data_IF_090708594458
#
_entry.id   IF_090708594458
#
_cell.length_a   1.000
_cell.length_b   1.000
_cell.length_c   1.000
_cell.angle_alpha   90.00
_cell.angle_beta   90.00
_cell.angle_gamma   90.00
#
_symmetry.space_group_name_H-M   'P 1'
#
loop_
_entity.id
_entity.type
_entity.pdbx_description
1 polymer ?
#
# COMPACT_ATOMS: atom_id res chain seq x y z
N UNK A 1 0.01 10.22 -32.86
CA UNK A 1 -0.56 10.17 -33.49
C UNK A 1 -1.78 10.01 -32.69
N UNK A 2 -2.94 10.77 -33.03
CA UNK A 2 -4.28 10.10 -31.96
C UNK A 2 -5.17 9.49 -32.77
N UNK A 3 -5.52 7.76 -31.69
CA UNK A 3 -6.53 7.10 -32.90
C UNK A 3 -7.77 7.90 -32.72
N UNK A 4 -8.40 8.48 -33.40
CA UNK A 4 -10.03 8.62 -33.73
C UNK A 4 -10.64 7.54 -33.90
N UNK A 5 -11.59 7.40 -33.42
CA UNK A 5 -12.84 6.31 -33.97
C UNK A 5 -13.58 6.62 -34.83
N UNK A 6 -14.20 6.05 -35.56
CA UNK A 6 -15.17 6.22 -36.65
C UNK A 6 -16.32 6.80 -36.00
N UNK A 7 -17.11 7.45 -36.95
CA UNK A 7 -18.39 8.07 -36.26
C UNK A 7 -19.57 7.11 -36.25
N UNK A 8 -20.47 6.92 -34.72
CA UNK A 8 -21.14 6.41 -34.80
C UNK A 8 -20.76 5.22 -33.65
N UNK A 9 -20.22 5.07 -33.17
CA UNK A 9 -19.28 4.42 -31.70
C UNK A 9 -19.94 5.58 -30.91
N UNK A 10 -21.27 4.31 -29.92
CA UNK A 10 -21.34 4.63 -28.78
C UNK A 10 -21.06 4.04 -27.81
N UNK A 11 -20.19 4.21 -26.62
CA UNK A 11 -19.86 3.62 -25.89
C UNK A 11 -20.87 2.55 -25.15
N UNK A 12 -20.91 1.46 -24.97
CA UNK A 12 -21.62 0.20 -24.16
C UNK A 12 -22.25 1.05 -22.97
N UNK A 13 -23.60 1.40 -23.46
CA UNK A 13 -24.31 1.77 -21.94
C UNK A 13 -24.37 0.27 -21.04
N UNK A 14 -23.05 0.34 -20.32
CA UNK A 14 -22.88 -0.94 -18.93
C UNK A 14 -22.36 0.27 -17.87
N UNK A 15 -23.53 0.87 -17.59
CA UNK A 15 -22.83 1.68 -15.86
C UNK A 15 -22.42 0.95 -15.28
N UNK A 16 -20.69 0.52 -15.38
CA UNK A 16 -19.61 -0.02 -14.94
C UNK A 16 -19.50 1.15 -13.70
N UNK A 17 -20.42 1.69 -13.01
CA UNK A 17 -19.76 2.24 -11.95
C UNK A 17 -21.18 2.15 -11.14
N UNK A 18 -20.92 0.68 -10.64
CA UNK A 18 -21.75 0.39 -9.20
C UNK A 18 -20.77 0.78 -8.09
N UNK A 19 -21.39 2.19 -7.81
CA UNK A 19 -20.72 2.88 -6.47
C UNK A 19 -21.97 3.05 -5.70
N UNK A 20 -21.83 1.70 -4.83
CA UNK A 20 -22.15 2.21 -3.54
C UNK A 20 -22.65 2.70 -2.76
N UNK A 21 -22.99 3.42 -2.33
CA UNK A 21 -22.80 4.69 -0.77
C UNK A 21 -21.73 4.12 0.63
N UNK A 22 -21.18 2.74 0.32
CA UNK A 22 -20.40 2.62 1.23
C UNK A 22 -19.15 2.52 0.51
N UNK A 23 -18.29 3.07 0.78
CA UNK A 23 -17.12 2.84 0.34
C UNK A 23 -16.26 3.52 1.42
N UNK A 24 -15.03 3.66 2.36
CA UNK A 24 -13.96 3.51 3.10
C UNK A 24 -12.89 3.84 2.48
N UNK A 25 -12.13 5.56 2.65
CA UNK A 25 -11.07 5.56 2.82
C UNK A 25 -10.10 5.05 3.86
N UNK A 26 -8.70 4.66 3.72
CA UNK A 26 -8.16 4.55 4.99
C UNK A 26 -6.52 4.54 4.78
N UNK A 27 -5.62 5.20 5.49
CA UNK A 27 -4.45 5.11 5.38
C UNK A 27 -3.66 5.42 6.59
N UNK A 28 -1.86 6.06 6.33
CA UNK A 28 -1.21 6.39 7.28
C UNK A 28 -0.11 6.83 7.20
N UNK A 29 0.95 6.19 7.78
CA UNK A 29 2.23 6.27 7.10
C UNK A 29 2.99 4.70 6.78
N UNK A 30 3.42 4.65 5.91
CA UNK A 30 3.75 3.56 5.08
C UNK A 30 5.05 2.90 5.21
N UNK A 31 6.00 4.43 4.73
CA UNK A 31 7.24 4.43 5.04
C UNK A 31 7.87 5.08 6.13
N UNK A 32 8.97 5.01 7.17
CA UNK A 32 9.02 5.85 8.22
C UNK A 32 10.74 5.67 7.78
N UNK A 33 10.70 7.68 7.89
CA UNK A 33 12.15 7.76 7.50
C UNK A 33 12.78 8.24 8.94
N UNK A 34 13.96 7.57 9.08
CA UNK A 34 15.01 7.43 10.29
C UNK A 34 16.64 7.46 10.34
N UNK A 35 17.48 7.13 11.08
CA UNK A 35 18.83 6.39 11.02
C UNK A 35 19.36 5.40 11.28
N UNK A 36 20.46 5.49 10.93
CA UNK A 36 21.05 4.51 11.41
C UNK A 36 21.02 3.89 13.47
N UNK A 37 20.82 5.04 13.45
CA UNK A 37 20.80 4.45 15.42
C UNK A 37 19.37 3.68 15.81
N UNK A 38 18.66 4.27 14.55
CA UNK A 38 17.04 3.14 14.49
C UNK A 38 16.51 2.58 13.55
N UNK A 39 17.42 1.96 12.95
CA UNK A 39 17.05 0.85 11.77
C UNK A 39 15.52 0.06 12.08
N UNK A 40 14.77 -0.47 11.30
CA UNK A 40 13.99 -1.49 11.43
C UNK A 40 14.52 -2.92 11.95
N UNK A 41 13.14 -4.25 12.37
CA UNK A 41 13.38 -5.59 12.34
C UNK A 41 14.90 -5.67 11.80
N UNK A 42 15.12 -5.43 10.74
CA UNK A 42 15.81 -5.92 9.61
C UNK A 42 17.02 -5.26 9.57
N UNK A 43 17.61 -4.61 10.20
CA UNK A 43 18.69 -3.31 10.56
C UNK A 43 18.69 -2.67 9.11
N UNK A 44 17.45 -2.14 8.69
CA UNK A 44 17.23 -1.16 7.40
C UNK A 44 17.00 -0.24 7.53
N UNK A 45 17.21 0.75 7.19
CA UNK A 45 16.21 1.94 7.24
C UNK A 45 16.31 3.07 6.01
N UNK A 46 15.11 3.50 6.08
CA UNK A 46 15.12 4.69 4.66
C UNK A 46 15.27 6.05 5.09
N UNK A 47 15.40 7.06 4.48
CA UNK A 47 16.14 8.32 4.85
C UNK A 47 15.10 9.10 3.21
N UNK A 48 15.04 10.22 3.95
CA UNK A 48 14.56 11.54 2.70
C UNK A 48 15.25 11.63 1.64
N UNK A 49 16.52 10.43 1.56
CA UNK A 49 17.29 10.87 -0.03
C UNK A 49 16.93 9.55 -0.29
N UNK A 50 16.25 8.57 0.06
CA UNK A 50 16.15 7.13 -0.68
C UNK A 50 15.40 7.71 -1.79
N UNK A 51 15.45 6.69 -2.94
CA UNK A 51 14.69 6.67 -4.17
C UNK A 51 13.76 5.81 -4.17
N UNK A 52 12.63 6.23 -4.05
CA UNK A 52 11.59 5.26 -4.33
C UNK A 52 10.60 5.66 -5.51
N UNK A 53 11.68 5.78 -6.87
CA UNK A 53 11.21 5.35 -8.43
C UNK A 53 10.27 6.92 -8.57
N UNK A 54 10.01 6.55 -9.81
CA UNK A 54 10.11 7.43 -10.61
C UNK A 54 8.56 8.31 -10.25
N UNK A 55 7.59 7.14 -9.80
CA UNK A 55 6.25 7.83 -8.87
C UNK A 55 6.28 7.75 -7.33
N UNK A 56 7.85 7.49 -6.64
CA UNK A 56 7.46 7.80 -5.12
C UNK A 56 6.33 6.99 -4.53
N UNK A 57 6.64 5.56 -5.43
CA UNK A 57 5.59 4.53 -4.89
C UNK A 57 4.27 4.22 -5.17
N UNK A 58 3.93 5.82 -5.89
CA UNK A 58 2.46 6.25 -6.02
C UNK A 58 2.10 4.92 -6.91
N UNK A 59 0.40 4.69 -7.16
CA UNK A 59 0.10 3.25 -7.93
C UNK A 59 0.18 2.14 -7.11
N UNK A 60 1.06 2.10 -6.66
CA UNK A 60 1.81 0.48 -6.35
C UNK A 60 0.34 -0.02 -5.88
N UNK A 61 0.23 -1.44 -6.44
CA UNK A 61 -1.02 -2.28 -5.42
C UNK A 61 -0.65 -2.29 -4.24
N UNK A 62 -2.22 -2.82 -3.74
CA UNK A 62 -2.15 -2.56 -1.72
C UNK A 62 -2.76 -4.27 -1.53
N UNK A 63 -2.27 -5.15 -0.88
CA UNK A 63 -2.45 -6.44 -0.47
C UNK A 63 -2.75 -6.34 0.80
N UNK A 64 -2.55 -7.94 1.31
CA UNK A 64 -3.11 -8.21 2.60
C UNK A 64 -1.83 -9.10 2.75
N UNK A 65 -0.94 -8.92 4.49
CA UNK A 65 0.13 -9.41 4.20
C UNK A 65 1.03 -10.27 3.54
N UNK A 66 1.64 -8.89 2.44
CA UNK A 66 2.07 -9.64 1.29
C UNK A 66 1.90 -10.62 0.14
N UNK A 67 0.34 -10.93 0.62
CA UNK A 67 -0.27 -12.15 -0.46
C UNK A 67 -0.05 -13.27 0.13
N UNK A 68 0.46 -13.22 1.65
CA UNK A 68 0.64 -14.85 2.57
C UNK A 68 -1.21 -14.50 3.23
N UNK A 69 -1.44 -15.57 3.80
CA UNK A 69 -2.95 -16.18 4.68
C UNK A 69 -1.61 -15.61 6.29
N UNK A 70 -2.58 -14.97 6.90
CA UNK A 70 -2.38 -14.32 8.23
C UNK A 70 -2.29 -15.27 8.91
N UNK A 71 -2.97 -16.37 8.98
CA UNK A 71 -3.20 -17.62 10.02
C UNK A 71 -4.21 -18.59 9.06
N UNK A 72 -3.84 -19.83 9.44
CA UNK A 72 -4.98 -21.06 8.69
C UNK A 72 -6.09 -20.55 8.78
N UNK A 73 -6.71 -20.67 7.57
CA UNK A 73 -8.18 -20.46 7.48
C UNK A 73 -8.25 -18.88 7.23
N UNK A 74 -7.50 -17.71 6.74
CA UNK A 74 -7.53 -16.29 6.49
C UNK A 74 -6.97 -16.70 5.24
N UNK A 75 -7.21 -17.52 4.50
CA UNK A 75 -6.05 -17.83 2.66
C UNK A 75 -7.38 -17.17 1.76
N UNK A 76 -7.79 -16.56 1.90
CA UNK A 76 -9.12 -15.53 1.17
C UNK A 76 -8.47 -14.26 1.28
N UNK A 77 -8.10 -13.85 2.33
CA UNK A 77 -7.18 -12.37 2.68
C UNK A 77 -5.99 -12.14 1.95
N UNK A 78 -5.28 -13.64 1.83
CA UNK A 78 -4.24 -13.40 1.01
C UNK A 78 -4.42 -13.09 -0.50
N UNK A 79 -5.23 -13.13 -0.98
CA UNK A 79 -6.02 -12.94 -2.12
C UNK A 79 -6.72 -11.74 -2.65
N UNK A 80 -6.85 -10.94 -1.50
CA UNK A 80 -7.37 -9.57 -1.69
C UNK A 80 -6.65 -8.53 -2.77
N UNK A 81 -6.55 -7.77 -3.32
CA UNK A 81 -5.58 -6.53 -4.03
C UNK A 81 -6.58 -5.42 -4.03
N UNK A 82 -6.58 -4.89 -2.95
CA UNK A 82 -7.31 -3.47 -3.02
C UNK A 82 -6.69 -2.36 -3.98
N UNK A 83 -7.59 -1.52 -4.14
CA UNK A 83 -7.17 -0.15 -5.69
C UNK A 83 -5.92 0.18 -5.04
N UNK A 84 -5.04 0.67 -6.10
CA UNK A 84 -3.77 1.04 -6.06
C UNK A 84 -3.09 2.35 -4.95
N UNK A 85 -2.24 1.93 -4.11
CA UNK A 85 -2.24 3.02 -3.00
C UNK A 85 -2.15 4.47 -3.82
N UNK A 86 -2.81 5.82 -3.33
CA UNK A 86 -2.49 6.74 -3.46
C UNK A 86 -1.64 7.27 -2.70
N UNK A 87 0.16 7.45 -3.15
CA UNK A 87 0.81 8.02 -2.33
C UNK A 87 1.18 9.38 -1.97
N UNK A 88 1.56 9.88 -1.00
CA UNK A 88 2.42 11.18 -0.47
C UNK A 88 3.80 10.83 0.36
N UNK A 89 4.53 11.84 -0.60
CA UNK A 89 5.63 12.03 0.30
C UNK A 89 5.80 13.47 1.03
N UNK A 90 6.26 13.18 2.41
CA UNK A 90 6.54 14.37 3.14
C UNK A 90 8.02 14.64 4.21
N UNK A 91 8.46 14.96 4.82
CA UNK A 91 9.74 15.05 5.69
C UNK A 91 9.60 13.87 6.72
N UNK A 92 8.67 13.01 7.01
CA UNK A 92 8.56 11.88 8.06
C UNK A 92 8.89 10.25 7.39
N UNK A 93 8.23 10.74 5.92
CA UNK A 93 8.01 9.11 4.73
C UNK A 93 7.48 9.16 3.87
N UNK A 94 6.82 8.26 3.40
CA UNK A 94 5.70 7.79 2.50
C UNK A 94 4.08 7.98 3.59
N UNK A 95 3.79 8.47 3.09
CA UNK A 95 1.73 8.43 3.49
C UNK A 95 1.39 7.79 2.88
N UNK A 96 0.78 6.74 2.76
CA UNK A 96 -0.11 5.92 1.93
C UNK A 96 -1.51 6.08 2.26
N UNK A 97 -2.60 5.42 1.34
CA UNK A 97 -4.11 5.38 1.35
C UNK A 97 -4.79 4.48 0.59
N UNK A 98 -5.77 3.90 0.27
CA UNK A 98 -6.12 2.64 -0.60
C UNK A 98 -8.09 3.28 -0.09
N UNK A 99 -8.53 2.87 -0.81
CA UNK A 99 -10.36 2.98 -0.67
C UNK A 99 -11.09 1.51 -0.24
N UNK A 100 -11.31 1.37 0.31
CA UNK A 100 -12.30 -0.07 0.24
C UNK A 100 -13.70 0.13 -0.01
N UNK A 101 -14.10 -1.06 -0.63
CA UNK A 101 -15.70 -1.26 -1.29
C UNK A 101 -15.92 -2.21 0.33
N UNK A 102 -17.35 -1.44 0.59
CA UNK A 102 -17.23 -2.35 2.32
C UNK A 102 -19.03 -2.93 1.79
N UNK A 103 -19.21 -2.88 0.89
CA UNK A 103 -20.15 -4.05 -0.62
C UNK A 103 -19.30 -5.30 -0.56
N UNK A 104 -18.21 -5.49 -0.48
CA UNK A 104 -17.55 -6.71 -0.21
C UNK A 104 -17.10 -7.27 1.22
N UNK A 105 -17.47 -8.11 1.64
CA UNK A 105 -17.05 -8.92 2.77
C UNK A 105 -15.96 -8.90 3.25
N UNK A 106 -14.81 -9.04 2.64
CA UNK A 106 -13.75 -9.02 2.93
C UNK A 106 -12.95 -7.73 3.06
N UNK A 107 -13.21 -6.71 2.03
CA UNK A 107 -12.85 -5.70 2.61
C UNK A 107 -13.70 -4.95 3.73
N UNK A 108 -14.86 -5.09 4.23
CA UNK A 108 -15.32 -4.91 5.29
C UNK A 108 -14.88 -5.50 6.40
N UNK A 109 -14.31 -6.55 6.12
CA UNK A 109 -13.78 -7.28 7.60
C UNK A 109 -12.12 -6.67 7.74
N UNK A 110 -11.59 -6.29 6.51
CA UNK A 110 -10.36 -5.38 6.70
C UNK A 110 -10.84 -3.88 7.09
N UNK A 111 -12.37 -3.28 7.19
CA UNK A 111 -12.23 -1.93 7.50
C UNK A 111 -12.11 -2.38 8.76
N UNK A 112 -13.23 -3.23 9.34
CA UNK A 112 -13.10 -3.95 10.81
C UNK A 112 -11.72 -3.73 11.60
N UNK A 113 -11.01 -4.49 11.05
CA UNK A 113 -9.79 -4.49 11.38
C UNK A 113 -8.78 -3.10 11.44
N UNK A 114 -9.17 -2.10 10.57
CA UNK A 114 -8.29 -1.12 10.69
C UNK A 114 -9.20 0.08 11.64
N UNK A 115 -10.43 -0.27 11.82
CA UNK A 115 -11.28 0.25 13.03
C UNK A 115 -10.33 -0.19 14.27
N UNK A 116 -10.63 -1.34 14.68
CA UNK A 116 -9.87 -1.64 15.61
C UNK A 116 -8.22 -1.94 15.90
N UNK A 117 -7.64 -0.93 15.20
CA UNK A 117 -6.18 -0.30 15.13
C UNK A 117 -5.12 -1.94 15.12
N UNK A 118 -5.57 -2.61 14.21
CA UNK A 118 -4.99 -4.09 14.02
C UNK A 118 -4.15 -4.23 13.16
N UNK A 119 -4.13 -3.25 11.86
CA UNK A 119 -3.36 -2.86 10.67
C UNK A 119 -2.02 -1.95 11.04
N UNK A 120 -0.99 -2.15 9.95
CA UNK A 120 -0.10 -1.19 9.96
C UNK A 120 0.26 -1.34 8.64
N UNK A 121 1.07 -0.44 8.14
CA UNK A 121 1.46 -0.43 6.61
C UNK A 121 2.84 -1.59 7.23
N UNK A 122 2.99 -1.79 5.33
CA UNK A 122 3.99 -2.75 5.15
C UNK A 122 4.49 -1.92 3.92
N UNK A 123 5.93 -2.05 2.50
CA UNK A 123 6.24 -1.90 1.57
C UNK A 123 6.80 -3.13 1.22
N UNK A 124 6.46 -3.83 0.04
CA UNK A 124 7.37 -4.89 -0.88
C UNK A 124 8.18 -4.36 -1.84
N UNK A 125 9.66 -4.66 -2.21
CA UNK A 125 10.00 -4.75 -3.47
C UNK A 125 11.00 -5.97 -3.59
N UNK A 126 10.81 -5.89 -5.11
CA UNK A 126 11.88 -6.88 -5.95
C UNK A 126 12.96 -6.52 -5.46
N UNK A 127 14.46 -7.64 -5.38
CA UNK A 127 15.76 -7.68 -5.52
C UNK A 127 16.36 -6.57 -6.63
N UNK A 128 15.76 -6.77 -7.92
CA UNK A 128 16.46 -5.36 -8.98
C UNK A 128 16.17 -4.51 -8.61
N UNK A 129 15.21 -3.88 -8.05
CA UNK A 129 14.99 -2.42 -7.88
C UNK A 129 15.29 -2.38 -6.32
N UNK A 130 15.64 -2.78 -5.51
CA UNK A 130 16.72 -2.29 -4.32
C UNK A 130 18.22 -2.03 -3.82
N UNK A 131 18.82 -0.76 -3.62
CA UNK A 131 19.98 -1.06 -3.26
C UNK A 131 19.70 -0.74 -2.01
N UNK A 132 20.85 -1.57 -1.38
CA UNK A 132 21.28 -1.19 -0.07
C UNK A 132 22.90 -0.63 -0.02
N UNK A 133 22.86 0.49 1.64
CA UNK A 133 24.68 0.92 1.46
C UNK A 133 24.83 -0.33 2.70
N UNK A 134 25.89 -0.44 3.22
CA UNK A 134 26.75 -1.37 3.81
C UNK A 134 26.43 -0.93 5.35
N UNK A 135 25.60 0.14 5.72
CA UNK A 135 25.14 0.78 6.87
C UNK A 135 23.51 0.01 7.30
N UNK A 136 22.74 -0.41 6.02
CA UNK A 136 21.74 -0.58 6.24
C UNK A 136 20.42 0.33 5.66
N UNK A 137 21.04 1.05 5.31
CA UNK A 137 20.35 2.71 4.64
C UNK A 137 19.92 2.24 2.83
N UNK A 138 18.62 1.76 3.30
CA UNK A 138 18.41 1.67 2.06
C UNK A 138 18.26 2.97 0.92
N UNK A 139 19.19 3.05 0.18
CA UNK A 139 19.02 3.93 -0.95
C UNK A 139 18.63 3.84 -2.19
N UNK A 140 18.02 2.91 -2.75
CA UNK A 140 16.65 2.59 -3.58
C UNK A 140 15.66 1.52 -2.90
N UNK A 141 14.69 1.99 -3.01
CA UNK A 141 13.28 1.09 -2.35
C UNK A 141 12.57 1.50 -3.40
N UNK A 142 12.17 0.90 -4.71
CA UNK A 142 10.68 1.07 -5.58
C UNK A 142 10.15 0.05 -4.63
N UNK A 143 8.52 0.69 -4.33
CA UNK A 143 7.42 -0.22 -3.93
C UNK A 143 6.87 -1.34 -5.14
N UNK A 144 7.17 -2.14 -4.94
CA UNK A 144 6.48 -3.38 -5.99
C UNK A 144 4.92 -3.61 -5.34
N UNK A 145 4.84 -3.38 -4.35
CA UNK A 145 3.09 -3.62 -3.55
C UNK A 145 3.49 -2.62 -2.33
N UNK A 146 2.20 -2.34 -1.53
CA UNK A 146 2.18 -1.91 -0.03
C UNK A 146 1.28 -2.75 0.42
N UNK A 147 1.43 -3.06 1.57
CA UNK A 147 0.77 -4.10 2.14
C UNK A 147 0.19 -3.68 4.00
N UNK A 148 -1.57 -4.15 4.02
CA UNK A 148 -1.89 -3.99 5.48
C UNK A 148 -1.58 -5.09 5.92
N UNK A 149 -0.80 -5.03 7.37
CA UNK A 149 -0.07 -6.32 8.03
C UNK A 149 -0.44 -6.04 9.45
N UNK A 150 -0.62 -7.09 10.34
CA UNK A 150 -0.57 -7.03 11.67
C UNK A 150 1.01 -6.45 12.19
N UNK A 151 1.90 -6.95 12.23
CA UNK A 151 3.07 -6.82 12.41
C UNK A 151 3.96 -6.84 10.95
N UNK A 152 4.55 -5.18 11.40
CA UNK A 152 5.47 -5.12 9.69
C UNK A 152 7.01 -4.86 10.54
N UNK A 153 7.99 -5.09 9.75
CA UNK A 153 9.10 -4.95 10.08
C UNK A 153 9.76 -3.78 10.70
N UNK A 154 9.13 -2.78 9.71
CA UNK A 154 8.94 -1.23 10.79
C UNK A 154 7.92 -1.30 11.96
N UNK A 155 8.33 -1.47 13.42
CA UNK A 155 7.63 -1.55 14.59
C UNK A 155 6.81 -0.30 14.87
N UNK A 156 7.59 0.79 14.63
CA UNK A 156 6.72 1.95 14.87
C UNK A 156 6.01 2.85 13.71
N UNK A 157 6.01 2.02 12.81
CA UNK A 157 4.84 2.52 12.06
C UNK A 157 3.32 2.54 12.50
N UNK A 158 2.43 3.75 12.57
CA UNK A 158 1.01 4.42 13.64
C UNK A 158 0.44 3.31 12.58
N UNK A 159 -0.97 3.01 13.52
CA UNK A 159 -1.49 1.86 13.09
C UNK A 159 -2.49 2.99 11.74
N UNK A 160 -2.83 2.17 10.86
CA UNK A 160 -3.73 2.56 9.55
C UNK A 160 -5.62 2.86 10.31
N UNK A 161 -5.48 4.34 9.92
CA UNK A 161 -7.30 4.63 10.40
C UNK A 161 -7.92 5.43 9.11
N UNK A 162 -9.38 4.70 8.95
CA UNK A 162 -10.20 6.17 8.49
C UNK A 162 -9.92 7.45 8.22
N UNK A 163 -9.83 7.82 7.23
CA UNK A 163 -9.69 9.29 6.56
C UNK A 163 -11.08 9.83 6.30
#
# INVERSE_FOLDING_TARGET
MAFTHPSGWRAPSGSVLKSSASSARVGGLAVLFSGPNEPDLQNEYFTSETDFGPRNGDGSPVMIHHGYPISDGLEAFAKVILPAAQVQRDTNGLFASTNLDLADPLQRAIYELVQGGALRWSSGSTPQLVQRASDGRLVRWFPAEFSLIPTPAEPRLPRIQPL
#
